data_IF_641958562338
#
_entry.id   IF_641958562338
#
_cell.length_a   1.000
_cell.length_b   1.000
_cell.length_c   1.000
_cell.angle_alpha   90.00
_cell.angle_beta   90.00
_cell.angle_gamma   90.00
#
_symmetry.space_group_name_H-M   'P 1'
#
loop_
_entity.id
_entity.type
_entity.pdbx_description
1 polymer ?
#
# COMPACT_ATOMS: atom_id res chain seq x y z
N UNK A 1 -17.84 -14.29 8.48
CA UNK A 1 -17.59 -13.86 9.93
C UNK A 1 -15.95 -13.51 9.80
N UNK A 2 -15.01 -14.74 10.22
CA UNK A 2 -13.82 -14.61 9.92
C UNK A 2 -12.97 -14.19 9.03
N UNK A 3 -13.72 -13.90 8.03
CA UNK A 3 -12.94 -13.43 7.38
C UNK A 3 -12.71 -11.85 6.37
N UNK A 4 -13.78 -11.37 7.32
CA UNK A 4 -14.28 -10.25 7.69
C UNK A 4 -13.25 -9.32 8.44
N UNK A 5 -13.19 -10.27 9.57
CA UNK A 5 -12.36 -10.05 10.71
C UNK A 5 -10.61 -9.99 10.39
N UNK A 6 -10.72 -10.85 9.37
CA UNK A 6 -9.08 -10.36 8.81
C UNK A 6 -8.97 -9.11 7.80
N UNK A 7 -9.85 -8.87 7.22
CA UNK A 7 -9.77 -7.64 6.53
C UNK A 7 -10.01 -6.56 7.23
N UNK A 8 -10.76 -6.84 8.24
CA UNK A 8 -10.53 -5.37 9.16
C UNK A 8 -9.11 -4.94 9.36
N UNK A 9 -8.51 -6.03 10.28
CA UNK A 9 -7.49 -6.10 10.63
C UNK A 9 -5.74 -5.69 9.68
N UNK A 10 -6.73 -6.05 8.44
CA UNK A 10 -5.20 -5.96 7.55
C UNK A 10 -5.73 -4.78 7.05
N UNK A 11 -6.93 -3.81 7.26
CA UNK A 11 -7.10 -2.45 7.10
C UNK A 11 -6.27 -1.28 8.11
N UNK A 12 -6.63 -2.29 9.16
CA UNK A 12 -5.73 -1.78 10.88
C UNK A 12 -4.32 -1.52 10.46
N UNK A 13 -3.78 -2.45 10.05
CA UNK A 13 -2.51 -2.59 9.39
C UNK A 13 -2.04 -1.08 8.73
N UNK A 14 -2.70 -0.56 7.28
CA UNK A 14 -3.34 0.46 6.40
C UNK A 14 -2.81 1.61 7.59
N UNK A 15 -3.27 1.73 8.79
CA UNK A 15 -3.28 3.20 9.49
C UNK A 15 -2.15 3.45 10.12
N UNK A 16 -1.15 2.31 10.67
CA UNK A 16 0.04 1.89 10.99
C UNK A 16 0.82 2.88 9.76
N UNK A 17 0.90 2.96 9.06
CA UNK A 17 1.51 3.84 7.79
C UNK A 17 1.38 5.69 8.03
N UNK A 18 0.58 6.14 9.45
CA UNK A 18 0.47 7.15 10.03
C UNK A 18 1.74 7.47 10.93
N UNK A 19 2.10 6.69 11.29
CA UNK A 19 3.57 6.70 12.22
C UNK A 19 4.62 5.98 12.00
N UNK A 20 5.91 7.19 11.66
CA UNK A 20 6.93 7.00 10.96
C UNK A 20 7.75 5.32 11.19
N UNK A 21 7.50 5.30 13.14
CA UNK A 21 8.44 4.46 13.41
C UNK A 21 8.17 3.02 12.65
N UNK A 22 6.68 2.79 13.25
CA UNK A 22 6.03 1.28 12.61
C UNK A 22 5.90 1.44 10.94
N UNK A 23 5.88 2.27 10.37
CA UNK A 23 5.41 2.05 8.86
C UNK A 23 6.77 1.60 8.31
N UNK A 24 8.14 2.49 9.26
CA UNK A 24 9.36 1.90 8.17
C UNK A 24 9.65 0.34 9.18
N UNK A 25 9.22 -0.74 9.55
CA UNK A 25 8.97 -1.73 10.21
C UNK A 25 7.88 -2.89 9.26
N UNK A 26 7.06 -2.17 9.18
CA UNK A 26 5.74 -3.00 8.71
C UNK A 26 5.43 -2.79 7.13
N UNK A 27 6.00 -1.86 6.49
CA UNK A 27 6.17 -1.57 5.01
C UNK A 27 6.93 -2.41 4.31
N UNK A 28 8.58 -2.68 4.36
CA UNK A 28 9.11 -4.21 3.86
C UNK A 28 7.95 -5.55 4.04
N UNK A 29 8.03 -5.58 5.46
CA UNK A 29 6.69 -7.05 5.82
C UNK A 29 5.80 -7.06 4.76
N UNK A 30 5.03 -5.81 4.36
CA UNK A 30 3.79 -5.71 3.40
C UNK A 30 4.25 -6.15 2.10
N UNK A 31 5.41 -5.59 1.44
CA UNK A 31 6.08 -5.60 0.44
C UNK A 31 6.74 -6.99 -0.10
N UNK A 32 7.04 -7.89 1.01
CA UNK A 32 7.45 -8.74 1.23
C UNK A 32 6.56 -9.77 0.60
N UNK A 33 5.75 -10.14 1.25
CA UNK A 33 4.06 -10.65 0.33
C UNK A 33 4.46 -11.25 -1.24
N UNK A 34 4.82 -10.39 -2.11
CA UNK A 34 5.05 -10.37 -2.88
C UNK A 34 6.74 -10.78 -3.82
N UNK A 35 7.37 -10.34 -3.55
CA UNK A 35 8.58 -10.91 -3.47
C UNK A 35 8.90 -12.15 -2.60
N UNK A 36 8.26 -12.76 -2.03
CA UNK A 36 8.70 -14.44 -1.89
C UNK A 36 7.53 -15.26 -2.37
N UNK A 37 6.76 -14.65 -3.46
CA UNK A 37 5.90 -15.31 -3.89
C UNK A 37 6.15 -16.97 -5.36
N UNK A 38 7.71 -16.35 -5.51
CA UNK A 38 8.52 -16.98 -6.29
C UNK A 38 8.93 -18.17 -5.79
N UNK A 39 9.64 -18.30 -4.60
CA UNK A 39 9.99 -19.57 -3.25
C UNK A 39 8.83 -19.77 -2.68
N UNK A 40 7.94 -19.73 -2.82
CA UNK A 40 6.94 -20.13 -2.19
C UNK A 40 6.01 -21.21 -3.38
N UNK A 41 6.02 -20.42 -4.63
CA UNK A 41 5.88 -21.55 -5.87
C UNK A 41 6.66 -22.73 -5.84
N UNK A 42 7.92 -22.52 -5.28
CA UNK A 42 9.23 -23.56 -5.62
C UNK A 42 8.98 -24.62 -4.41
N UNK A 43 9.12 -24.12 -3.10
CA UNK A 43 8.13 -25.03 -2.18
C UNK A 43 6.85 -25.47 -2.42
N UNK A 44 5.64 -25.11 -2.98
CA UNK A 44 4.04 -25.80 -3.36
C UNK A 44 4.75 -26.64 -4.60
N UNK A 45 5.66 -26.40 -5.43
CA UNK A 45 5.44 -27.58 -6.36
C UNK A 45 6.44 -28.76 -5.87
N UNK A 46 7.24 -28.34 -4.53
CA UNK A 46 7.93 -29.46 -4.10
C UNK A 46 6.95 -30.47 -3.03
N UNK A 47 6.16 -29.47 -2.09
CA UNK A 47 5.69 -30.09 -1.85
C UNK A 47 3.77 -31.09 -2.02
N UNK A 48 3.63 -30.89 -3.56
CA UNK A 48 2.82 -31.00 -4.52
C UNK A 48 3.29 -32.64 -4.86
N UNK A 49 4.99 -32.33 -5.11
CA UNK A 49 5.62 -33.56 -5.46
C UNK A 49 5.69 -34.80 -4.57
N UNK A 50 5.91 -34.10 -3.43
CA UNK A 50 5.83 -35.29 -2.11
C UNK A 50 4.37 -35.69 -1.64
N UNK A 51 3.53 -34.99 -1.59
CA UNK A 51 1.86 -35.31 -1.58
C UNK A 51 1.65 -36.24 -2.07
N UNK A 52 2.32 -36.12 -3.67
CA UNK A 52 1.76 -37.49 -4.62
C UNK A 52 2.74 -38.63 -4.27
N UNK A 53 3.72 -38.43 -3.88
CA UNK A 53 5.01 -39.82 -3.41
C UNK A 53 4.25 -40.38 -2.52
N UNK A 54 3.55 -40.01 -1.70
CA UNK A 54 3.01 -40.28 -0.45
C UNK A 54 1.24 -40.88 -0.45
N UNK A 55 1.19 -40.66 -1.41
CA UNK A 55 -0.03 -40.82 -2.04
C UNK A 55 0.27 -42.36 -2.79
N UNK A 56 1.03 -42.35 -3.55
CA UNK A 56 1.38 -43.65 -3.95
C UNK A 56 2.05 -44.89 -3.31
N UNK A 57 2.60 -44.62 -1.83
CA UNK A 57 3.19 -45.14 -1.32
C UNK A 57 2.53 -45.37 -0.11
N UNK A 58 1.56 -44.72 -0.28
CA UNK A 58 0.11 -45.32 0.62
C UNK A 58 -0.86 -46.14 -0.40
N UNK A 59 -0.51 -46.79 -1.50
CA UNK A 59 -1.31 -47.87 -2.22
C UNK A 59 -2.51 -47.03 -2.96
N UNK A 60 -2.66 -45.79 -2.97
CA UNK A 60 -3.94 -45.38 -2.80
C UNK A 60 -5.25 -45.33 -2.25
N UNK A 61 -5.14 -46.07 -0.93
CA UNK A 61 -6.26 -46.49 -0.51
C UNK A 61 -7.22 -44.56 0.26
N UNK A 62 -6.20 -43.94 0.82
CA UNK A 62 -6.50 -42.95 1.26
C UNK A 62 -7.11 -41.85 0.40
N UNK A 63 -7.99 -41.04 0.62
CA UNK A 63 -8.33 -39.79 -0.02
C UNK A 63 -7.28 -39.16 -0.63
N UNK A 64 -6.87 -38.46 -0.61
CA UNK A 64 -5.74 -37.26 -1.56
C UNK A 64 -6.17 -35.86 -0.60
N UNK A 65 -7.49 -35.65 -0.53
CA UNK A 65 -8.13 -34.38 0.46
C UNK A 65 -9.28 -35.25 1.36
N UNK A 66 -8.59 -35.01 3.04
CA UNK A 66 -7.57 -34.10 3.98
C UNK A 66 -6.84 -34.93 4.09
N UNK A 67 -6.55 -36.34 3.98
CA UNK A 67 -5.76 -37.24 4.81
C UNK A 67 -4.13 -37.21 4.45
N UNK A 68 -3.90 -37.21 2.85
CA UNK A 68 -2.30 -37.13 2.79
C UNK A 68 -2.08 -35.50 2.65
N UNK A 69 -2.79 -34.88 2.20
CA UNK A 69 -1.96 -33.31 2.26
C UNK A 69 -2.04 -32.95 3.58
N UNK A 70 -2.65 -33.20 4.71
CA UNK A 70 -2.35 -33.04 6.07
C UNK A 70 -1.66 -33.92 6.69
N UNK A 71 -0.80 -34.93 6.39
CA UNK A 71 0.18 -35.68 6.90
C UNK A 71 1.05 -35.20 6.06
N UNK A 72 1.01 -35.02 5.03
CA UNK A 72 1.91 -34.32 4.26
C UNK A 72 2.78 -33.04 4.66
N UNK A 73 1.50 -32.14 5.37
CA UNK A 73 2.02 -30.71 5.88
C UNK A 73 2.85 -30.70 7.36
N UNK A 74 2.30 -31.94 7.64
CA UNK A 74 3.05 -32.13 9.24
C UNK A 74 3.83 -32.68 9.13
N UNK A 75 4.24 -33.54 8.52
CA UNK A 75 5.52 -34.34 8.31
C UNK A 75 6.43 -33.17 7.56
N UNK A 76 6.53 -32.82 6.72
CA UNK A 76 7.34 -31.34 5.84
C UNK A 76 7.23 -30.18 6.80
N UNK A 77 6.30 -29.48 7.62
CA UNK A 77 6.27 -28.25 8.46
C UNK A 77 7.02 -28.39 9.71
N UNK A 78 5.85 -29.49 10.40
CA UNK A 78 6.32 -29.90 11.99
C UNK A 78 7.38 -30.72 12.23
N UNK A 79 7.97 -31.47 11.16
CA UNK A 79 8.60 -32.72 11.29
C UNK A 79 8.09 -34.10 12.08
N UNK A 80 6.87 -33.92 11.93
CA UNK A 80 6.07 -34.58 12.57
C UNK A 80 6.28 -36.23 12.01
N UNK A 81 6.76 -36.77 12.68
CA UNK A 81 7.54 -38.65 11.61
C UNK A 81 5.85 -39.15 12.62
N UNK A 82 5.26 -40.08 11.50
CA UNK A 82 4.72 -41.00 11.51
C UNK A 82 5.21 -42.07 12.91
N UNK A 83 4.05 -42.76 13.61
CA UNK A 83 4.55 -43.41 14.24
C UNK A 83 4.53 -44.91 13.55
N UNK A 84 5.48 -45.19 12.92
CA UNK A 84 5.76 -47.10 12.31
C UNK A 84 5.89 -48.15 13.42
N UNK A 85 5.33 -48.95 12.99
CA UNK A 85 4.73 -49.95 13.59
C UNK A 85 5.91 -50.64 12.83
N UNK A 86 6.83 -51.53 13.40
CA UNK A 86 8.18 -52.35 13.10
C UNK A 86 7.50 -53.79 11.72
N UNK A 87 6.34 -54.38 12.10
CA UNK A 87 5.87 -55.25 11.12
C UNK A 87 5.01 -54.92 10.41
N UNK A 88 4.60 -53.49 9.67
CA UNK A 88 3.60 -53.08 8.68
C UNK A 88 4.47 -53.10 7.36
N UNK A 89 5.78 -53.06 7.16
CA UNK A 89 6.24 -53.04 6.12
C UNK A 89 6.21 -52.13 5.31
N UNK A 90 6.04 -50.86 6.09
CA UNK A 90 6.16 -49.28 6.25
C UNK A 90 7.32 -48.54 6.17
N UNK A 91 8.21 -49.39 5.83
CA UNK A 91 10.14 -49.32 5.33
C UNK A 91 10.07 -47.60 4.51
N UNK A 92 9.68 -48.42 3.28
CA UNK A 92 9.24 -47.34 2.20
C UNK A 92 8.75 -45.94 2.30
N UNK A 93 7.57 -45.58 3.14
CA UNK A 93 7.14 -44.61 3.27
C UNK A 93 8.08 -43.69 4.46
N UNK A 94 8.63 -44.42 5.70
CA UNK A 94 9.80 -44.18 6.75
C UNK A 94 10.72 -43.45 5.70
N UNK A 95 11.57 -44.37 5.16
CA UNK A 95 12.70 -43.85 4.11
C UNK A 95 12.38 -42.25 3.02
N UNK A 96 10.92 -42.89 2.40
CA UNK A 96 10.76 -40.95 2.14
C UNK A 96 10.38 -40.15 2.67
N UNK A 97 9.78 -40.47 4.11
CA UNK A 97 9.53 -39.21 4.92
C UNK A 97 10.94 -38.53 5.26
N UNK A 98 12.16 -39.62 6.07
CA UNK A 98 13.33 -38.79 6.35
C UNK A 98 13.61 -38.03 5.16
N UNK A 99 13.62 -38.74 3.88
CA UNK A 99 14.38 -37.57 2.64
C UNK A 99 13.62 -36.62 2.48
N UNK A 100 12.36 -36.55 2.44
CA UNK A 100 11.43 -35.76 2.66
C UNK A 100 11.59 -34.56 3.49
N UNK A 101 11.57 -34.83 4.58
CA UNK A 101 12.00 -33.61 6.07
C UNK A 101 13.19 -33.32 5.74
N UNK A 102 14.34 -34.03 5.22
CA UNK A 102 15.92 -33.93 4.73
C UNK A 102 15.70 -32.41 3.77
N UNK A 103 14.75 -33.03 2.63
CA UNK A 103 15.35 -32.25 1.40
C UNK A 103 14.59 -30.91 1.63
N UNK A 104 13.26 -30.72 1.99
CA UNK A 104 12.68 -29.72 2.58
C UNK A 104 13.28 -28.62 3.84
N UNK A 105 13.37 -29.47 5.12
CA UNK A 105 14.45 -28.45 5.90
C UNK A 105 15.46 -27.79 5.26
N UNK A 106 16.28 -28.68 4.90
CA UNK A 106 18.04 -28.17 4.45
C UNK A 106 17.88 -27.51 3.02
N UNK A 107 17.26 -28.01 2.14
CA UNK A 107 17.10 -27.13 0.80
C UNK A 107 16.03 -25.90 0.83
N UNK A 108 14.81 -26.74 0.99
CA UNK A 108 13.34 -25.47 0.57
C UNK A 108 13.39 -24.66 1.91
N UNK A 109 14.13 -25.01 3.31
CA UNK A 109 13.68 -23.80 4.25
C UNK A 109 14.72 -22.72 3.92
N UNK A 110 15.84 -23.61 4.09
CA UNK A 110 16.92 -22.84 3.85
C UNK A 110 17.32 -21.48 2.68
N UNK A 111 16.70 -22.06 1.59
CA UNK A 111 16.28 -21.16 0.28
C UNK A 111 15.74 -19.77 0.69
N UNK A 112 14.42 -20.43 1.30
CA UNK A 112 13.48 -19.84 1.43
C UNK A 112 13.76 -18.52 2.72
N UNK A 113 14.55 -18.56 3.55
CA UNK A 113 15.23 -18.11 4.09
C UNK A 113 16.12 -16.94 3.60
N UNK A 114 16.82 -17.25 2.49
CA UNK A 114 18.14 -16.76 2.26
C UNK A 114 17.39 -15.38 0.98
N UNK A 115 16.34 -15.98 0.59
CA UNK A 115 15.41 -15.40 -0.98
C UNK A 115 14.20 -14.30 0.08
N UNK A 116 13.94 -14.40 1.23
CA UNK A 116 13.30 -13.72 2.25
C UNK A 116 14.31 -12.70 2.97
N UNK A 117 15.39 -12.84 3.39
CA UNK A 117 16.59 -12.16 3.68
C UNK A 117 16.80 -11.01 2.56
N UNK A 118 16.93 -11.25 1.38
CA UNK A 118 17.80 -10.29 0.42
C UNK A 118 16.83 -9.74 -0.12
N UNK A 119 15.66 -10.02 0.01
CA UNK A 119 14.16 -8.89 -0.51
C UNK A 119 13.66 -8.37 1.04
N UNK A 120 13.72 -8.39 2.24
CA UNK A 120 13.60 -8.15 3.35
C UNK A 120 14.69 -6.82 3.20
N UNK A 121 16.19 -6.99 3.20
CA UNK A 121 16.78 -6.05 3.26
C UNK A 121 16.89 -5.10 1.69
N UNK A 122 16.75 -5.81 0.55
CA UNK A 122 16.58 -4.45 -0.53
C UNK A 122 15.18 -3.78 -0.05
N UNK A 123 13.98 -3.97 0.40
CA UNK A 123 12.65 -3.87 0.68
C UNK A 123 13.33 -2.49 1.90
N UNK A 124 13.89 -2.39 2.72
CA UNK A 124 14.27 -1.68 3.77
C UNK A 124 15.05 -0.78 3.29
N UNK A 125 16.31 -1.04 2.26
CA UNK A 125 17.10 -0.08 2.01
C UNK A 125 15.60 1.02 0.74
N UNK A 126 14.62 0.47 0.78
CA UNK A 126 13.79 1.72 -0.22
C UNK A 126 12.91 2.16 0.97
N UNK A 127 12.54 1.80 1.77
CA UNK A 127 11.88 2.34 3.17
C UNK A 127 11.28 3.54 2.92
N UNK A 128 12.01 4.69 3.09
CA UNK A 128 12.52 5.86 3.14
C UNK A 128 11.49 6.44 1.82
N UNK A 129 11.89 5.97 0.88
CA UNK A 129 11.62 6.49 -0.22
C UNK A 129 10.08 6.08 -0.87
N UNK A 130 9.49 4.83 -0.43
CA UNK A 130 8.08 3.90 -0.12
C UNK A 130 7.20 4.92 0.76
N UNK A 131 7.51 5.01 2.03
CA UNK A 131 6.87 5.65 2.80
C UNK A 131 6.50 6.93 2.65
N UNK A 132 7.79 7.85 1.97
CA UNK A 132 7.35 8.85 1.56
C UNK A 132 5.91 9.30 0.33
N UNK A 133 6.19 8.10 -0.57
CA UNK A 133 5.71 8.28 -1.49
C UNK A 133 3.94 7.54 -1.15
N UNK A 134 3.76 6.50 -0.64
CA UNK A 134 2.57 5.91 0.33
C UNK A 134 2.13 7.21 0.74
N UNK A 135 2.95 8.28 2.01
CA UNK A 135 2.11 9.71 2.51
C UNK A 135 2.01 10.54 1.60
N UNK A 136 2.73 10.67 0.00
CA UNK A 136 1.86 11.96 -0.90
C UNK A 136 0.77 11.02 -1.64
N UNK A 137 0.98 10.00 -1.56
CA UNK A 137 -0.15 9.24 -2.82
C UNK A 137 -1.59 9.36 -1.79
N UNK A 138 -1.39 9.00 -0.28
CA UNK A 138 -2.33 9.92 0.82
C UNK A 138 -2.82 11.15 0.55
N UNK A 139 -2.04 12.37 0.98
CA UNK A 139 -2.41 13.04 0.52
C UNK A 139 -3.02 13.63 -1.02
N UNK A 140 -2.38 12.92 -1.93
CA UNK A 140 -3.20 13.20 -2.94
C UNK A 140 -4.28 12.80 -3.63
N UNK A 141 -4.64 11.40 -2.97
CA UNK A 141 -6.22 10.87 -2.48
C UNK A 141 -7.04 11.54 -1.80
N UNK A 142 -6.80 12.23 -1.07
CA UNK A 142 -7.26 13.30 -0.06
C UNK A 142 -8.08 14.90 -0.31
N UNK A 143 -6.84 14.87 -1.26
CA UNK A 143 -6.76 15.92 -1.79
C UNK A 143 -7.82 16.43 -3.09
N UNK A 144 -7.58 15.41 -4.02
CA UNK A 144 -8.51 14.91 -5.03
C UNK A 144 -10.31 14.52 -4.43
N UNK A 145 -10.26 14.00 -3.52
CA UNK A 145 -11.50 13.91 -2.95
C UNK A 145 -11.87 14.79 -2.04
N UNK A 146 -11.14 15.48 -1.90
CA UNK A 146 -12.28 17.30 -1.29
C UNK A 146 -12.43 17.97 -2.71
N UNK A 147 -12.00 17.83 -3.62
CA UNK A 147 -12.41 18.66 -4.94
C UNK A 147 -13.92 18.45 -5.02
N UNK A 148 -14.48 16.81 -5.36
CA UNK A 148 -15.51 16.07 -5.59
C UNK A 148 -16.50 16.23 -4.81
N UNK A 149 -16.19 16.26 -3.20
CA UNK A 149 -17.25 16.27 -2.15
C UNK A 149 -17.37 18.07 -2.12
N UNK A 150 -18.71 18.45 -2.18
CA UNK A 150 -19.25 19.25 -1.38
C UNK A 150 -18.75 19.62 0.12
N UNK A 151 -18.46 20.61 0.28
CA UNK A 151 -17.28 21.31 1.08
C UNK A 151 -18.34 22.04 2.05
N UNK A 152 -18.83 22.13 3.25
CA UNK A 152 -19.66 23.47 3.24
C UNK A 152 -21.07 23.03 3.36
N UNK A 153 -21.69 22.09 3.97
CA UNK A 153 -23.25 21.79 3.80
C UNK A 153 -23.20 21.78 5.71
N UNK A 154 -22.13 21.37 6.24
CA UNK A 154 -22.31 21.19 8.25
C UNK A 154 -21.35 22.53 8.24
N UNK A 155 -21.71 22.78 9.61
CA UNK A 155 -20.70 23.70 10.64
C UNK A 155 -20.08 22.94 11.34
N UNK A 156 -18.55 23.42 11.80
CA UNK A 156 -17.44 21.95 12.36
C UNK A 156 -18.65 22.15 13.38
N UNK A 157 -19.23 22.53 14.52
CA UNK A 157 -20.08 21.57 15.52
C UNK A 157 -20.99 20.89 15.13
N UNK A 158 -22.18 21.23 14.04
CA UNK A 158 -22.87 19.80 13.45
C UNK A 158 -22.00 18.90 13.04
N UNK A 159 -20.88 19.00 12.34
CA UNK A 159 -20.36 18.03 11.75
C UNK A 159 -19.55 16.84 13.01
N UNK A 160 -19.08 17.23 13.95
CA UNK A 160 -18.67 16.47 15.18
C UNK A 160 -20.07 15.58 15.78
N UNK A 161 -20.78 16.84 16.18
CA UNK A 161 -22.32 16.26 16.71
C UNK A 161 -22.55 14.81 15.55
N UNK A 162 -22.79 15.13 14.55
CA UNK A 162 -22.94 13.70 13.61
C UNK A 162 -21.55 12.43 13.68
N UNK A 163 -20.55 13.05 13.59
CA UNK A 163 -19.89 11.99 13.44
C UNK A 163 -19.77 11.25 14.54
N UNK A 164 -20.17 11.98 15.81
CA UNK A 164 -20.51 11.21 16.86
C UNK A 164 -21.43 10.09 17.24
N UNK A 165 -23.05 10.63 16.43
CA UNK A 165 -23.74 9.81 16.51
C UNK A 165 -24.44 8.62 15.44
N UNK A 166 -23.18 9.08 14.28
CA UNK A 166 -22.79 8.18 13.89
C UNK A 166 -21.80 6.64 14.01
N UNK A 167 -20.81 7.37 14.50
CA UNK A 167 -19.75 6.45 15.42
C UNK A 167 -20.55 5.74 16.67
N UNK A 168 -21.11 6.19 17.13
CA UNK A 168 -22.01 5.60 18.31
C UNK A 168 -23.25 4.38 17.57
N UNK A 169 -23.80 4.48 17.04
CA UNK A 169 -24.65 3.83 16.16
C UNK A 169 -23.60 3.00 15.04
N UNK A 170 -22.47 2.96 14.74
CA UNK A 170 -21.48 2.33 14.16
C UNK A 170 -21.45 0.48 15.61
N UNK A 171 -20.85 1.58 16.18
CA UNK A 171 -20.43 0.80 17.37
C UNK A 171 -21.65 -0.10 18.25
N UNK A 172 -22.66 0.51 18.34
CA UNK A 172 -23.92 -0.19 18.78
C UNK A 172 -24.28 -1.47 17.56
N UNK A 173 -23.86 -1.47 16.27
CA UNK A 173 -24.41 -2.11 15.58
C UNK A 173 -23.07 -3.06 15.40
N UNK A 174 -22.11 -3.42 15.53
CA UNK A 174 -21.01 -4.24 15.82
C UNK A 174 -21.04 -4.69 17.21
N UNK A 175 -21.62 -4.18 18.17
CA UNK A 175 -21.77 -4.71 19.67
C UNK A 175 -23.07 -5.80 19.57
N UNK A 176 -24.12 -5.39 18.88
CA UNK A 176 -25.24 -6.56 18.33
C UNK A 176 -24.73 -7.75 17.43
N UNK A 177 -23.66 -7.29 16.54
CA UNK A 177 -23.86 -8.00 15.41
C UNK A 177 -22.88 -9.33 16.46
N UNK A 178 -21.97 -8.95 17.15
CA UNK A 178 -20.89 -9.96 18.19
C UNK A 178 -21.58 -10.77 18.94
N UNK A 179 -22.87 -9.92 19.88
CA UNK A 179 -24.03 -10.68 20.59
C UNK A 179 -24.58 -11.27 19.95
N UNK A 180 -25.16 -11.05 18.65
CA UNK A 180 -26.72 -11.44 18.07
C UNK A 180 -25.82 -12.57 16.28
N UNK A 181 -24.71 -13.42 16.25
CA UNK A 181 -24.24 -14.23 15.63
C UNK A 181 -25.76 -14.76 14.64
N UNK A 182 -26.68 -14.50 14.80
CA UNK A 182 -27.88 -15.63 13.78
C UNK A 182 -28.37 -14.79 12.82
N UNK A 183 -28.28 -13.02 13.14
CA UNK A 183 -29.62 -12.73 12.23
C UNK A 183 -28.47 -11.61 11.27
N UNK A 184 -27.77 -11.69 10.19
CA UNK A 184 -27.59 -10.85 9.02
C UNK A 184 -28.69 -10.37 8.43
N UNK A 185 -29.52 -8.97 8.80
CA UNK A 185 -30.14 -8.99 8.18
C UNK A 185 -29.76 -7.66 7.14
N UNK A 186 -30.01 -7.90 6.07
CA UNK A 186 -29.42 -7.31 5.05
C UNK A 186 -29.71 -5.60 5.24
N UNK A 187 -30.37 -5.30 6.05
CA UNK A 187 -30.95 -3.79 6.49
C UNK A 187 -29.78 -3.41 7.02
N UNK A 188 -28.95 -3.64 8.31
CA UNK A 188 -28.28 -3.29 8.82
C UNK A 188 -26.98 -3.34 8.60
N UNK A 189 -26.30 -4.23 7.56
CA UNK A 189 -25.41 -3.67 6.92
C UNK A 189 -25.26 -2.34 6.36
N UNK A 190 -26.20 -1.84 5.24
CA UNK A 190 -26.04 -0.96 4.52
C UNK A 190 -26.94 0.36 5.57
N UNK A 191 -27.31 -0.25 6.70
CA UNK A 191 -27.02 1.09 8.09
C UNK A 191 -25.83 1.61 8.41
N UNK A 192 -24.80 0.54 8.87
CA UNK A 192 -23.56 0.59 9.17
C UNK A 192 -22.87 1.48 7.88
N UNK A 193 -22.94 0.82 6.78
CA UNK A 193 -22.12 1.45 5.75
C UNK A 193 -22.63 3.26 5.45
N UNK A 194 -23.55 3.33 5.75
CA UNK A 194 -24.00 5.11 5.84
C UNK A 194 -23.69 5.63 6.73
N UNK A 195 -23.22 5.05 7.95
CA UNK A 195 -22.71 5.83 9.58
C UNK A 195 -21.05 5.70 8.93
N UNK A 196 -20.88 4.82 8.57
CA UNK A 196 -19.19 4.67 7.75
C UNK A 196 -19.17 6.07 6.70
N UNK A 197 -19.92 5.82 5.62
CA UNK A 197 -20.00 6.91 4.56
C UNK A 197 -20.14 8.41 4.89
N UNK A 198 -21.02 8.81 5.99
CA UNK A 198 -21.41 9.52 6.90
C UNK A 198 -20.02 10.76 7.86
N UNK A 199 -19.01 9.32 8.19
CA UNK A 199 -17.98 9.94 9.32
C UNK A 199 -16.82 10.56 8.21
N UNK A 200 -16.90 9.88 7.15
CA UNK A 200 -15.86 10.32 6.45
C UNK A 200 -16.67 11.11 5.75
N UNK A 201 -17.46 11.06 5.67
CA UNK A 201 -18.18 12.83 4.52
C UNK A 201 -17.91 14.08 5.79
N UNK A 202 -18.15 13.44 7.18
CA UNK A 202 -17.89 15.02 7.72
C UNK A 202 -16.59 15.17 8.15
N UNK A 203 -15.98 14.28 7.96
CA UNK A 203 -14.23 15.03 8.25
C UNK A 203 -13.95 15.35 6.85
N UNK A 204 -14.61 15.38 5.94
CA UNK A 204 -14.42 16.88 4.43
C UNK A 204 -14.91 18.06 4.97
N UNK A 205 -16.10 18.80 5.96
CA UNK A 205 -16.74 19.57 6.04
C UNK A 205 -16.25 20.53 7.00
N UNK A 206 -14.55 20.53 6.89
CA UNK A 206 -13.82 21.63 7.83
C UNK A 206 -14.13 23.33 7.28
N UNK A 207 -15.10 23.89 7.52
CA UNK A 207 -15.11 24.83 7.02
C UNK A 207 -13.64 26.21 6.88
N UNK A 208 -12.35 25.77 7.37
CA UNK A 208 -11.56 26.58 7.78
C UNK A 208 -10.84 26.08 6.98
N UNK A 209 -10.88 24.65 6.41
CA UNK A 209 -10.22 24.22 4.98
C UNK A 209 -9.93 25.17 3.71
N UNK A 210 -8.45 25.82 3.25
CA UNK A 210 -8.52 26.17 2.03
C UNK A 210 -8.77 25.75 1.06
N UNK A 211 -9.40 24.49 1.02
CA UNK A 211 -9.99 24.09 -0.01
C UNK A 211 -11.57 24.42 -0.58
N UNK A 212 -12.39 25.08 0.53
CA UNK A 212 -13.80 25.34 0.50
C UNK A 212 -14.13 26.79 0.50
N UNK A 213 -12.78 27.54 0.22
CA UNK A 213 -12.38 28.49 0.48
C UNK A 213 -12.61 29.36 -0.89
N UNK A 214 -13.21 28.69 -1.98
CA UNK A 214 -13.08 28.92 -3.55
C UNK A 214 -13.76 30.07 -4.15
N UNK A 215 -14.13 30.77 -2.93
CA UNK A 215 -14.80 32.03 -3.42
C UNK A 215 -14.81 33.83 -2.84
N UNK A 216 -13.92 33.93 -1.79
CA UNK A 216 -13.96 35.18 -1.77
C UNK A 216 -12.57 36.15 -1.32
N UNK A 217 -11.50 35.89 -1.83
CA UNK A 217 -10.49 36.83 -2.25
C UNK A 217 -9.04 36.26 -3.30
N UNK A 218 -9.32 37.10 -4.39
CA UNK A 218 -8.35 36.90 -5.51
C UNK A 218 -6.58 36.38 -5.13
N UNK A 219 -6.05 37.13 -4.58
CA UNK A 219 -4.61 36.91 -4.28
C UNK A 219 -3.70 35.13 -3.33
N UNK A 220 -4.50 34.30 -2.93
CA UNK A 220 -4.20 33.44 -2.51
C UNK A 220 -3.96 32.14 -3.45
N UNK A 221 -2.94 31.90 -4.09
CA UNK A 221 -2.01 30.82 -5.02
C UNK A 221 -1.71 29.54 -4.14
N UNK A 222 -3.07 28.74 -3.80
CA UNK A 222 -2.08 27.54 -2.91
C UNK A 222 -1.32 26.37 -4.35
N UNK A 223 -0.20 26.36 -3.48
CA UNK A 223 0.59 25.80 -4.89
C UNK A 223 1.02 24.22 -4.14
N UNK A 224 0.32 23.42 -4.71
CA UNK A 224 0.78 21.91 -4.67
C UNK A 224 1.98 21.56 -5.19
N UNK A 225 2.71 21.22 -4.10
CA UNK A 225 4.42 21.23 -4.03
C UNK A 225 4.50 19.49 -4.70
N UNK A 226 4.43 19.24 -6.03
CA UNK A 226 4.91 17.63 -6.47
C UNK A 226 6.31 17.37 -6.37
N UNK A 227 6.86 16.24 -5.53
CA UNK A 227 7.98 16.18 -5.55
C UNK A 227 7.96 14.87 -6.76
N UNK A 228 8.37 15.14 -8.20
CA UNK A 228 8.95 13.92 -8.78
C UNK A 228 10.23 13.42 -8.72
N UNK A 229 10.66 12.37 -8.65
CA UNK A 229 11.60 11.85 -8.07
C UNK A 229 12.48 12.45 -9.34
N UNK A 230 14.11 12.95 -9.02
CA UNK A 230 14.79 13.16 -10.19
C UNK A 230 15.16 11.97 -10.93
N UNK A 231 14.96 12.43 -12.25
CA UNK A 231 14.95 10.97 -13.11
C UNK A 231 16.51 10.83 -12.63
N UNK A 232 17.90 10.57 -12.62
CA UNK A 232 19.01 10.26 -12.98
C UNK A 232 18.97 10.18 -14.58
N UNK A 233 18.77 11.39 -15.22
CA UNK A 233 19.33 11.80 -16.33
C UNK A 233 20.73 11.53 -16.20
N UNK A 234 20.77 10.66 -17.53
CA UNK A 234 22.65 10.79 -17.37
C UNK A 234 23.26 12.13 -16.99
N UNK A 235 24.48 11.83 -16.36
CA UNK A 235 24.60 13.04 -15.70
C UNK A 235 25.76 14.25 -16.55
N UNK A 236 25.78 13.23 -18.17
CA UNK A 236 26.65 14.33 -18.80
C UNK A 236 24.97 15.12 -19.33
N UNK A 237 23.57 15.06 -19.70
CA UNK A 237 22.79 15.85 -20.89
C UNK A 237 22.26 16.50 -19.80
N UNK A 238 21.52 15.99 -18.85
CA UNK A 238 20.75 17.00 -18.12
C UNK A 238 21.36 18.22 -17.27
N UNK A 239 23.19 18.34 -17.27
CA UNK A 239 23.91 19.55 -16.78
C UNK A 239 24.00 20.73 -18.16
N UNK A 240 23.89 20.05 -19.54
CA UNK A 240 23.81 20.49 -21.02
C UNK A 240 22.51 20.83 -21.07
N UNK A 241 21.11 19.91 -21.19
CA UNK A 241 19.89 20.90 -21.13
C UNK A 241 19.22 22.22 -20.15
N UNK A 242 19.92 21.92 -18.57
CA UNK A 242 19.62 23.22 -18.03
C UNK A 242 20.45 24.24 -18.18
N UNK A 243 21.91 24.00 -18.72
CA UNK A 243 22.88 25.22 -19.09
C UNK A 243 22.09 25.97 -20.31
N UNK A 244 21.20 25.32 -20.99
CA UNK A 244 20.92 25.45 -22.83
C UNK A 244 19.92 26.22 -22.38
N UNK A 245 18.72 26.00 -21.22
CA UNK A 245 17.68 26.41 -20.84
C UNK A 245 18.41 27.97 -20.54
N UNK A 246 19.17 27.63 -19.63
CA UNK A 246 19.40 29.23 -18.78
C UNK A 246 20.15 29.86 -20.12
N UNK A 247 21.15 29.55 -20.99
CA UNK A 247 21.70 30.35 -21.70
C UNK A 247 20.81 31.05 -22.38
N UNK A 248 19.58 30.54 -22.75
CA UNK A 248 18.15 30.48 -23.91
C UNK A 248 17.35 31.70 -22.80
N UNK A 249 17.16 31.41 -21.76
CA UNK A 249 16.53 32.94 -20.80
C UNK A 249 17.39 33.95 -20.58
N UNK A 250 18.87 33.98 -20.46
CA UNK A 250 19.67 35.03 -20.68
C UNK A 250 19.67 35.72 -21.66
N UNK A 251 19.76 34.91 -23.11
CA UNK A 251 19.61 35.23 -24.34
C UNK A 251 18.25 36.22 -24.50
N UNK A 252 17.17 36.29 -23.77
CA UNK A 252 15.75 36.59 -24.00
C UNK A 252 15.46 37.61 -23.38
N UNK A 253 16.35 37.61 -21.74
CA UNK A 253 16.35 38.86 -20.74
C UNK A 253 17.29 40.17 -21.24
N UNK A 254 18.25 39.73 -22.69
CA UNK A 254 19.41 40.47 -22.96
C UNK A 254 18.36 41.39 -24.05
N UNK A 255 17.57 40.57 -25.01
CA UNK A 255 16.59 40.98 -25.84
C UNK A 255 15.76 42.12 -25.46
N UNK A 256 14.95 42.19 -24.32
CA UNK A 256 14.14 42.28 -23.70
C UNK A 256 15.01 44.15 -23.20
N UNK A 257 15.87 43.66 -22.52
CA UNK A 257 16.73 45.35 -22.32
C UNK A 257 17.11 46.17 -23.50
N UNK A 258 17.53 45.36 -24.32
CA UNK A 258 17.92 46.13 -25.91
C UNK A 258 16.73 47.10 -26.61
N UNK A 259 15.84 45.75 -26.37
CA UNK A 259 14.08 46.65 -27.19
C UNK A 259 14.06 47.63 -25.94
N UNK A 260 14.04 47.37 -24.50
CA UNK A 260 13.72 48.68 -23.59
C UNK A 260 14.69 50.11 -24.12
N UNK A 261 15.71 49.85 -24.36
CA UNK A 261 16.49 51.09 -24.92
C UNK A 261 16.58 51.75 -25.91
N UNK A 262 16.06 50.73 -26.89
CA UNK A 262 15.23 51.17 -28.15
C UNK A 262 14.24 51.97 -28.29
N UNK A 263 13.32 51.53 -27.21
CA UNK A 263 11.69 52.44 -26.99
C UNK A 263 11.98 53.25 -26.25
N UNK A 264 12.97 53.84 -24.99
CA UNK A 264 13.57 54.56 -24.40
C UNK A 264 14.19 55.60 -25.04
N UNK A 265 15.00 55.47 -26.04
CA UNK A 265 15.42 56.59 -26.85
C UNK A 265 14.56 57.32 -27.97
N UNK A 266 13.81 56.21 -28.61
CA UNK A 266 12.34 56.75 -29.46
C UNK A 266 11.33 57.76 -28.81
N UNK A 267 11.30 57.65 -27.80
CA UNK A 267 10.46 58.01 -26.40
C UNK A 267 10.99 59.61 -26.44
N UNK A 268 12.43 59.81 -26.34
CA UNK A 268 13.31 60.77 -26.25
C UNK A 268 13.24 61.97 -27.26
N UNK A 269 13.11 61.34 -28.89
CA UNK A 269 13.06 61.73 -30.00
C UNK A 269 11.44 62.38 -29.74
N UNK A 270 10.59 61.68 -29.90
CA UNK A 270 9.37 62.24 -29.72
C UNK A 270 8.77 63.31 -28.87
N UNK A 271 9.73 63.99 -27.88
CA UNK A 271 9.36 65.25 -26.97
C UNK A 271 10.43 66.28 -27.34
N UNK A 272 10.89 66.64 -28.29
CA UNK A 272 11.58 67.76 -29.18
C UNK A 272 10.27 69.03 -28.91
N UNK A 273 10.37 69.92 -28.86
CA UNK A 273 9.58 71.27 -28.45
C UNK A 273 8.24 71.35 -29.56
N UNK A 274 7.78 71.33 -29.66
CA UNK A 274 7.10 72.59 -31.30
C UNK A 274 7.59 73.60 -30.71
N UNK A 275 8.09 74.50 -31.29
CA UNK A 275 8.26 75.80 -31.45
C UNK A 275 6.97 76.55 -31.72
#
# INVERSE_FOLDING_TARGET
MVITVFLYWRRVLDFFTAAEYIARKLLPIKRLIFGILPALSVAGIAFAAFCHAFFVADGGEHDIWPGVLWETFSILITSSLPEFDADSGDQLKLILALVAVLFFSVFILNIFIGVMSEVYMDETSKCQLTYRRERACACLNYLLRSRVMACGVFSKATSYIVVAVAASVAVGIQIYFFRNHLLMNKGVGLVFMLCQGLIVFCAYQDPESPLTTSSRGAGASYYIWYCKKAVALPQADCQEEVRNVFDSIQAFLAKIEADKIVLSSSLQWKRLPSA
#
